data_IF_974190208153
#
_entry.id   IF_974190208153
#
_cell.length_a   1.000
_cell.length_b   1.000
_cell.length_c   1.000
_cell.angle_alpha   90.00
_cell.angle_beta   90.00
_cell.angle_gamma   90.00
#
_symmetry.space_group_name_H-M   'P 1'
#
loop_
_entity.id
_entity.type
_entity.pdbx_description
1 polymer ?
#
# COMPACT_ATOMS: atom_id res chain seq x y z
N UNK A 1 -4.97 -9.77 -5.64
CA UNK A 1 -6.68 -11.27 -5.76
C UNK A 1 -6.81 -11.45 -4.18
N UNK A 2 -6.03 -11.85 -2.64
CA UNK A 2 -6.54 -12.13 -1.70
C UNK A 2 -7.16 -11.17 -1.04
N UNK A 3 -6.83 -10.30 -1.25
CA UNK A 3 -8.21 -9.02 -0.28
C UNK A 3 -9.26 -8.39 -1.32
N UNK A 4 -9.27 -8.71 -2.27
CA UNK A 4 -10.58 -8.50 -3.45
C UNK A 4 -11.94 -9.61 -3.02
N UNK A 5 -11.20 -10.94 -2.95
CA UNK A 5 -12.46 -11.97 -2.43
C UNK A 5 -12.68 -11.44 -1.34
N UNK A 6 -12.16 -11.11 0.04
CA UNK A 6 -12.46 -10.60 1.07
C UNK A 6 -13.06 -9.21 1.35
N UNK A 7 -13.18 -8.29 0.72
CA UNK A 7 -13.67 -6.89 0.78
C UNK A 7 -14.27 -6.47 -0.43
N UNK A 8 -15.79 -6.01 -0.59
CA UNK A 8 -15.83 -5.25 -1.47
C UNK A 8 -15.64 -3.91 -1.80
N UNK A 9 -15.72 -3.25 -2.98
CA UNK A 9 -15.88 -2.09 -3.22
C UNK A 9 -17.06 -1.00 -2.10
N UNK A 10 -18.33 -1.77 -2.07
CA UNK A 10 -18.88 -1.14 -1.00
C UNK A 10 -18.52 -0.89 0.30
N UNK A 11 -17.64 -1.68 1.07
CA UNK A 11 -17.32 -2.02 2.32
C UNK A 11 -16.06 -1.27 2.42
N UNK A 12 -15.41 -0.53 1.02
CA UNK A 12 -13.93 0.22 1.28
C UNK A 12 -14.53 1.51 1.11
N UNK A 13 -15.75 1.87 0.42
CA UNK A 13 -16.53 2.96 0.58
C UNK A 13 -17.05 3.59 1.48
N UNK A 14 -17.48 2.49 2.17
CA UNK A 14 -18.39 2.75 3.50
C UNK A 14 -17.14 2.61 5.14
N UNK A 15 -15.56 2.32 4.71
CA UNK A 15 -14.51 2.26 5.11
C UNK A 15 -14.71 3.10 6.85
N UNK A 16 -14.72 4.69 6.59
CA UNK A 16 -14.88 5.47 7.23
C UNK A 16 -15.89 5.18 8.64
N UNK A 17 -17.08 4.89 8.01
CA UNK A 17 -18.11 4.54 9.70
C UNK A 17 -17.23 3.12 10.26
N UNK A 18 -17.11 2.40 10.03
CA UNK A 18 -16.32 0.96 10.36
C UNK A 18 -15.27 1.55 11.24
N UNK A 19 -14.25 2.31 10.27
CA UNK A 19 -12.88 2.38 11.38
C UNK A 19 -12.50 4.02 11.04
N UNK A 20 -13.50 4.56 12.00
CA UNK A 20 -13.13 6.26 12.39
C UNK A 20 -11.85 6.70 12.16
N UNK A 21 -10.98 5.87 13.16
CA UNK A 21 -9.74 5.86 13.30
C UNK A 21 -8.62 5.25 12.18
N UNK A 22 -7.29 5.71 11.95
CA UNK A 22 -6.59 5.07 11.03
C UNK A 22 -7.44 4.18 9.53
N UNK A 23 -8.58 5.27 8.91
CA UNK A 23 -9.19 4.42 8.08
C UNK A 23 -8.63 4.04 6.96
N UNK A 24 -8.78 2.97 6.33
CA UNK A 24 -8.23 2.33 5.68
C UNK A 24 -8.91 2.09 3.75
N UNK A 25 -7.18 2.90 3.04
CA UNK A 25 -7.96 3.50 1.90
C UNK A 25 -7.74 2.75 0.93
N UNK A 26 -7.31 1.16 1.00
CA UNK A 26 -7.26 0.28 0.00
C UNK A 26 -7.67 -1.11 0.27
N UNK A 27 -8.35 -2.00 -0.41
CA UNK A 27 -9.45 -3.28 0.45
C UNK A 27 -7.80 -4.08 1.06
N UNK A 28 -6.74 -4.06 0.83
CA UNK A 28 -5.75 -4.84 1.54
C UNK A 28 -5.78 -4.10 2.45
N UNK A 29 -5.30 -3.04 2.94
CA UNK A 29 -5.71 -2.50 4.04
C UNK A 29 -6.84 -2.73 4.80
N UNK A 30 -7.93 -2.72 4.53
CA UNK A 30 -9.41 -3.03 5.00
C UNK A 30 -9.04 -4.88 5.61
N UNK A 31 -8.79 -5.11 5.18
CA UNK A 31 -8.68 -6.88 5.60
C UNK A 31 -7.71 -6.84 6.35
N UNK A 32 -6.56 -6.58 6.59
CA UNK A 32 -5.72 -6.20 7.45
C UNK A 32 -6.17 -5.98 8.76
N UNK A 33 -6.68 -4.81 8.47
CA UNK A 33 -7.67 -3.77 9.52
C UNK A 33 -8.69 -5.08 10.27
N UNK A 34 -9.70 -5.65 9.58
CA UNK A 34 -10.26 -6.33 10.05
C UNK A 34 -9.94 -7.85 10.71
N UNK A 35 -8.35 -8.29 10.37
CA UNK A 35 -8.18 -9.56 11.03
C UNK A 35 -7.40 -9.01 12.56
N UNK A 36 -7.24 -7.26 12.55
CA UNK A 36 -6.50 -7.03 13.31
C UNK A 36 -7.70 -6.66 14.95
N UNK A 37 -8.70 -6.15 14.15
CA UNK A 37 -9.70 -6.07 15.25
C UNK A 37 -10.48 -7.22 15.83
N UNK A 38 -9.94 -8.07 15.09
CA UNK A 38 -10.85 -9.53 15.76
C UNK A 38 -10.06 -9.83 16.42
N UNK A 39 -9.08 -9.92 16.54
CA UNK A 39 -7.67 -10.41 18.11
C UNK A 39 -7.69 -9.50 18.59
N UNK A 40 -7.68 -7.94 18.62
CA UNK A 40 -7.72 -6.95 19.46
C UNK A 40 -8.52 -5.75 19.61
N UNK A 41 -9.56 -5.65 20.15
CA UNK A 41 -11.15 -5.46 19.79
C UNK A 41 -10.86 -3.95 20.78
N UNK A 42 -9.51 -3.42 21.24
CA UNK A 42 -9.76 -2.61 22.34
C UNK A 42 -9.43 -1.51 21.47
N UNK A 43 -9.47 -0.31 22.18
CA UNK A 43 -9.11 0.81 21.26
C UNK A 43 -7.73 1.44 21.70
N UNK A 44 -7.10 1.06 22.85
CA UNK A 44 -5.95 0.91 23.50
C UNK A 44 -4.69 -0.02 22.24
N UNK A 45 -5.35 -1.06 22.08
CA UNK A 45 -4.26 -1.86 20.83
C UNK A 45 -4.35 -0.17 19.73
N UNK A 46 -5.32 0.05 19.09
CA UNK A 46 -5.27 0.62 18.20
C UNK A 46 -4.82 1.66 18.32
N UNK A 47 -4.08 2.20 19.23
CA UNK A 47 -4.04 3.90 19.66
C UNK A 47 -2.08 3.43 19.36
N UNK A 48 -1.57 2.05 19.18
CA UNK A 48 -0.47 1.64 19.31
C UNK A 48 0.32 1.66 18.08
N UNK A 49 -0.71 1.30 17.11
CA UNK A 49 -0.50 1.16 15.53
C UNK A 49 -0.29 2.87 14.61
N UNK A 50 0.60 3.41 14.34
CA UNK A 50 0.82 4.52 13.99
C UNK A 50 -0.15 4.77 12.41
N UNK A 51 -0.93 5.51 12.44
CA UNK A 51 -1.14 5.92 11.06
C UNK A 51 -0.44 6.73 9.25
N UNK A 52 -0.72 6.54 8.83
CA UNK A 52 -0.54 7.35 7.52
C UNK A 52 0.33 6.53 6.57
N UNK A 53 1.41 7.56 5.46
CA UNK A 53 1.72 6.67 4.69
C UNK A 53 3.39 6.01 5.32
N UNK A 54 3.31 4.66 4.35
CA UNK A 54 5.07 3.76 5.32
C UNK A 54 4.93 3.01 4.36
N UNK A 55 6.30 2.59 4.16
CA UNK A 55 7.04 1.46 3.14
C UNK A 55 7.65 0.77 4.05
N UNK A 56 7.44 -0.35 4.42
CA UNK A 56 8.35 -1.55 5.48
C UNK A 56 8.36 -0.51 6.61
N UNK A 57 9.41 -0.39 7.53
CA UNK A 57 10.22 -0.21 9.08
C UNK A 57 10.00 1.51 8.63
N UNK A 58 9.55 2.16 7.90
CA UNK A 58 10.28 3.66 7.50
C UNK A 58 8.96 4.38 7.66
N UNK A 59 9.31 5.52 8.47
CA UNK A 59 8.41 6.66 8.85
C UNK A 59 7.94 7.48 7.33
N UNK A 60 6.71 8.22 7.55
CA UNK A 60 6.28 9.15 6.17
C UNK A 60 7.23 10.09 5.65
N UNK A 61 8.66 10.23 6.47
CA UNK A 61 9.99 10.88 6.33
C UNK A 61 10.70 10.36 4.87
N UNK A 62 10.40 8.71 4.70
CA UNK A 62 11.31 8.20 3.88
C UNK A 62 10.82 8.14 2.60
N UNK A 63 8.98 8.34 2.23
CA UNK A 63 8.75 8.47 1.25
C UNK A 63 8.86 10.05 0.53
N UNK A 64 9.18 10.62 1.60
CA UNK A 64 9.80 12.13 1.05
C UNK A 64 11.37 12.75 0.68
N UNK A 65 11.90 10.67 0.51
CA UNK A 65 13.64 11.06 0.29
C UNK A 65 13.26 10.67 -1.40
N UNK A 66 12.01 9.90 -2.50
CA UNK A 66 12.42 9.54 -3.44
C UNK A 66 10.94 9.76 -4.21
N UNK A 67 10.80 10.70 -4.81
CA UNK A 67 9.47 10.45 -5.23
C UNK A 67 8.31 9.17 -5.40
N UNK A 68 9.65 8.18 -6.85
CA UNK A 68 9.20 7.19 -6.82
C UNK A 68 8.20 6.09 -5.68
N UNK A 69 8.81 6.19 -4.68
CA UNK A 69 8.43 5.68 -2.91
C UNK A 69 6.91 6.11 -2.67
N UNK A 70 6.94 7.44 -3.34
CA UNK A 70 5.72 8.29 -2.86
C UNK A 70 4.50 7.39 -3.57
N UNK A 71 4.81 6.62 -4.93
CA UNK A 71 3.50 6.22 -5.46
C UNK A 71 3.50 4.35 -5.21
N UNK A 72 4.25 3.95 -4.21
CA UNK A 72 4.39 2.92 -3.71
C UNK A 72 4.54 2.62 -2.04
N UNK A 73 3.32 3.17 -1.54
CA UNK A 73 2.89 2.95 -0.19
C UNK A 73 2.46 1.80 0.56
N UNK A 74 3.03 0.77 0.31
CA UNK A 74 2.96 -0.88 0.75
C UNK A 74 3.61 -0.68 2.09
N UNK A 75 2.81 -0.92 3.02
CA UNK A 75 3.24 -1.05 4.48
C UNK A 75 4.32 -2.28 4.86
N UNK A 76 4.39 -2.95 4.10
CA UNK A 76 4.79 -4.34 3.86
C UNK A 76 5.90 -4.03 3.58
N UNK A 77 5.83 -3.59 2.45
CA UNK A 77 7.73 -3.41 1.28
C UNK A 77 7.29 -4.41 0.43
N UNK A 78 6.55 -5.45 0.61
CA UNK A 78 6.87 -6.67 -0.45
C UNK A 78 5.77 -6.46 -1.76
N UNK A 79 4.77 -5.82 -1.38
CA UNK A 79 4.28 -5.74 -2.95
C UNK A 79 5.38 -4.24 -3.62
N UNK A 80 6.47 -4.39 -3.76
CA UNK A 80 6.74 -2.94 -3.81
C UNK A 80 6.81 -3.25 -5.46
N UNK A 81 6.51 -2.50 -6.14
CA UNK A 81 6.39 -2.06 -7.98
C UNK A 81 7.75 -2.12 -8.34
N UNK A 82 8.01 -3.01 -9.09
CA UNK A 82 9.43 -3.66 -9.48
C UNK A 82 10.69 -4.23 -8.92
N UNK A 83 10.12 -4.51 -7.84
CA UNK A 83 11.49 -4.89 -6.64
C UNK A 83 11.06 -6.33 -7.23
N UNK A 84 9.89 -7.09 -7.22
CA UNK A 84 9.59 -8.71 -6.62
C UNK A 84 9.21 -9.45 -8.26
N UNK A 85 10.00 -8.71 -9.37
CA UNK A 85 9.49 -9.16 -10.85
C UNK A 85 9.59 -10.37 -11.13
N UNK A 86 10.58 -11.53 -10.52
CA UNK A 86 11.01 -12.56 -10.50
C UNK A 86 9.98 -13.73 -9.77
N UNK A 87 9.30 -12.71 -8.89
CA UNK A 87 8.13 -13.24 -8.61
C UNK A 87 6.75 -13.78 -9.16
N UNK A 88 6.46 -13.24 -10.58
CA UNK A 88 5.75 -13.24 -11.38
C UNK A 88 5.89 -13.69 -12.59
N UNK A 89 6.27 -15.56 -12.46
CA UNK A 89 6.67 -15.86 -13.71
C UNK A 89 4.93 -16.66 -14.45
N UNK A 90 4.65 -15.18 -15.09
CA UNK A 90 3.67 -15.88 -16.19
C UNK A 90 3.12 -14.37 -17.03
N UNK A 91 3.72 -13.17 -16.75
CA UNK A 91 3.38 -11.82 -17.37
C UNK A 91 5.19 -11.49 -17.90
N UNK A 92 5.64 -11.84 -18.75
CA UNK A 92 6.44 -11.08 -19.29
C UNK A 92 6.38 -10.18 -20.54
N UNK A 93 5.28 -9.54 -20.37
CA UNK A 93 4.51 -8.27 -21.31
C UNK A 93 4.46 -7.02 -20.45
N UNK A 94 4.76 -6.31 -20.55
CA UNK A 94 4.59 -5.08 -20.16
C UNK A 94 5.07 -4.49 -18.35
N UNK A 95 6.37 -3.01 -18.17
CA UNK A 95 6.57 -2.25 -17.08
C UNK A 95 5.43 -2.81 -16.26
N UNK A 96 5.62 -3.04 -14.90
CA UNK A 96 4.80 -3.12 -14.04
C UNK A 96 4.14 -2.12 -13.23
N UNK A 97 5.20 -1.22 -13.40
CA UNK A 97 4.51 0.74 -13.06
C UNK A 97 3.57 1.19 -13.85
N UNK A 98 3.04 1.76 -13.54
CA UNK A 98 1.60 2.96 -14.08
C UNK A 98 2.57 3.84 -14.80
N UNK A 99 2.25 3.96 -16.22
CA UNK A 99 2.55 4.87 -17.18
C UNK A 99 3.49 6.07 -16.69
N UNK A 100 2.86 6.82 -15.92
CA UNK A 100 2.96 8.07 -15.50
C UNK A 100 4.39 7.61 -14.34
N UNK A 101 4.81 6.76 -13.80
CA UNK A 101 6.27 6.36 -13.26
C UNK A 101 6.98 5.94 -14.46
N UNK A 102 6.67 5.31 -15.13
CA UNK A 102 7.48 4.82 -16.26
C UNK A 102 8.07 5.97 -17.02
N UNK A 103 7.38 7.20 -17.49
CA UNK A 103 8.20 8.34 -17.96
C UNK A 103 8.78 9.40 -16.93
N UNK A 104 8.55 9.10 -15.56
CA UNK A 104 8.81 9.31 -14.44
C UNK A 104 10.87 9.16 -14.23
N UNK A 105 10.59 7.90 -15.15
CA UNK A 105 12.21 7.03 -14.72
C UNK A 105 12.94 7.28 -15.74
N UNK A 106 12.25 7.62 -17.09
CA UNK A 106 12.59 7.64 -18.58
C UNK A 106 13.81 9.37 -18.28
N UNK A 107 12.93 9.93 -17.81
CA UNK A 107 13.32 11.60 -17.77
C UNK A 107 14.37 11.78 -17.13
N UNK A 108 14.13 10.69 -15.78
CA UNK A 108 15.34 11.05 -14.60
C UNK A 108 16.87 10.60 -15.49
N UNK A 109 16.95 9.32 -16.08
CA UNK A 109 18.01 9.32 -16.96
C UNK A 109 18.64 10.29 -18.23
N UNK A 110 17.60 10.71 -18.64
CA UNK A 110 17.54 11.69 -19.77
C UNK A 110 18.49 13.19 -19.02
N UNK A 111 18.96 13.09 -17.62
CA UNK A 111 19.21 14.36 -17.02
C UNK A 111 20.96 13.90 -16.55
N UNK A 112 21.32 12.53 -16.53
CA UNK A 112 22.79 12.51 -16.65
C UNK A 112 23.93 12.63 -17.17
#
# INVERSE_FOLDING_TARGET
DHANKHVSDTMLTNASFVFPVNTPVTKEAYYYRTIFEKHFPKSAARDTVPGGPSVACSTAKAVEWDAAWSQNLDPSGRAALGVHVASYEEDKTEDPRPEKLQKLAENTEATV
#
